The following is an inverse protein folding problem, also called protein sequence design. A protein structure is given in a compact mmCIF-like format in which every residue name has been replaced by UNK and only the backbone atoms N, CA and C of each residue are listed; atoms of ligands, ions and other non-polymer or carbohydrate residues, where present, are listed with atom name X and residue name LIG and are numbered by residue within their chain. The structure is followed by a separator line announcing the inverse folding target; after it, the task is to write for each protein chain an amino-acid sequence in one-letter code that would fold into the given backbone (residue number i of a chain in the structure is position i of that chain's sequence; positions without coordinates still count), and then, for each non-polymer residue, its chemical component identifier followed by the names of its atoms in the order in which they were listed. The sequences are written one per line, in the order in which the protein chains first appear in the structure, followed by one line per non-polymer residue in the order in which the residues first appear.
data_IF_033757210310
#
_entry.id   IF_033757210310
#
_cell.length_a   1.000
_cell.length_b   1.000
_cell.length_c   1.000
_cell.angle_alpha   90.00
_cell.angle_beta   90.00
_cell.angle_gamma   90.00
#
_symmetry.space_group_name_H-M   'P 1'
#
loop_
_entity.id
_entity.type
_entity.pdbx_description
1 polymer ?
#
# COMPACT_ATOMS: atom_id res chain seq x y z
N UNK A 1 -9.41 14.39 -10.28
CA UNK A 1 -9.26 13.40 -9.11
C UNK A 1 -9.71 12.30 -9.69
N UNK A 2 -9.42 10.96 -9.94
CA UNK A 2 -9.12 9.79 -9.75
C UNK A 2 -9.90 8.75 -8.27
N UNK A 3 -10.88 7.97 -8.49
CA UNK A 3 -10.53 6.90 -6.67
C UNK A 3 -10.06 5.41 -7.36
N UNK A 4 -9.34 5.31 -6.21
CA UNK A 4 -8.35 3.66 -6.50
C UNK A 4 -9.20 2.89 -5.27
N UNK A 5 -8.86 1.82 -6.19
CA UNK A 5 -9.69 0.65 -5.26
C UNK A 5 -8.23 -0.66 -5.47
N UNK A 6 -7.28 -0.63 -4.23
CA UNK A 6 -6.47 -1.47 -3.98
C UNK A 6 -6.68 -2.53 -3.01
N UNK A 7 -6.22 -4.13 -4.20
CA UNK A 7 -6.54 -5.40 -2.96
C UNK A 7 -4.69 -5.90 -3.66
N UNK A 8 -4.48 -7.21 -2.59
CA UNK A 8 -3.81 -7.65 -2.67
C UNK A 8 -3.32 -8.49 -1.35
N UNK A 9 -2.59 -9.24 -1.11
CA UNK A 9 -1.37 -10.49 -0.02
C UNK A 9 -0.56 -9.87 0.03
N UNK A 10 -0.96 -9.37 1.71
CA UNK A 10 0.93 -9.32 1.86
C UNK A 10 1.43 -10.48 2.64
N UNK A 11 2.33 -11.16 2.48
CA UNK A 11 3.06 -11.84 3.82
C UNK A 11 4.44 -11.30 4.35
N UNK A 12 4.33 -11.00 5.58
CA UNK A 12 5.57 -10.75 6.40
C UNK A 12 6.30 -11.99 6.95
N UNK A 13 7.00 -12.63 6.61
CA UNK A 13 7.86 -13.47 7.13
C UNK A 13 8.62 -12.82 8.33
N UNK A 14 8.53 -13.47 9.35
CA UNK A 14 8.81 -12.95 10.49
C UNK A 14 10.26 -14.47 10.51
N UNK A 15 11.14 -13.99 12.04
CA UNK A 15 12.06 -14.66 12.42
C UNK A 15 11.77 -15.46 13.39
N UNK A 16 11.79 -16.63 12.82
CA UNK A 16 11.00 -17.94 14.09
C UNK A 16 10.84 -17.79 15.20
N UNK A 17 11.61 -16.67 15.74
CA UNK A 17 12.02 -16.79 17.47
C UNK A 17 11.24 -15.30 18.31
N UNK A 18 10.89 -14.48 17.56
CA UNK A 18 10.15 -13.21 18.36
C UNK A 18 8.54 -12.82 17.89
N UNK A 19 8.40 -13.24 16.72
CA UNK A 19 6.62 -12.72 16.30
C UNK A 19 6.29 -13.87 15.57
N UNK A 20 5.06 -14.53 15.06
CA UNK A 20 4.28 -15.07 14.24
C UNK A 20 4.58 -14.38 12.76
N UNK A 21 4.26 -15.95 12.10
CA UNK A 21 4.43 -15.16 10.46
C UNK A 21 3.08 -14.47 9.78
N UNK A 22 2.80 -13.31 9.61
CA UNK A 22 1.60 -12.38 9.41
C UNK A 22 1.33 -12.44 7.87
N UNK A 23 0.47 -13.00 7.52
CA UNK A 23 -0.29 -12.94 6.49
C UNK A 23 -2.08 -12.49 6.15
N UNK A 24 -1.70 -11.12 5.64
CA UNK A 24 -2.80 -10.67 5.58
C UNK A 24 -3.27 -10.12 4.31
N UNK A 25 -4.70 -10.03 3.79
CA UNK A 25 -5.63 -9.60 2.69
C UNK A 25 -5.48 -7.67 2.95
N UNK A 26 -4.73 -6.58 2.94
CA UNK A 26 -5.38 -5.60 2.46
C UNK A 26 -6.56 -5.17 1.48
N UNK A 27 -7.43 -4.54 2.00
CA UNK A 27 -8.23 -3.71 1.27
C UNK A 27 -8.29 -2.18 1.55
N UNK A 28 -7.88 -2.08 0.09
CA UNK A 28 -7.87 -0.30 0.21
C UNK A 28 -8.75 0.28 -0.50
N UNK A 29 -9.31 1.93 -0.19
CA UNK A 29 -9.88 2.45 -1.27
C UNK A 29 -9.20 4.09 -0.89
N UNK A 30 -9.25 4.67 -1.25
CA UNK A 30 -8.52 6.26 -1.98
C UNK A 30 -8.75 7.10 -2.77
N UNK A 31 -8.06 8.07 -2.53
CA UNK A 31 -8.26 9.14 -4.18
C UNK A 31 -6.32 9.29 -4.21
N UNK A 32 -6.47 9.19 -5.86
CA UNK A 32 -5.25 9.35 -6.40
C UNK A 32 -5.85 10.88 -7.30
N UNK A 33 -4.62 12.39 -6.42
CA UNK A 33 -5.00 13.26 -6.94
C UNK A 33 -3.42 14.16 -8.08
N UNK A 34 -3.79 14.04 -8.93
CA UNK A 34 -2.74 14.43 -9.62
C UNK A 34 -2.70 16.23 -9.77
N UNK A 35 -1.20 16.69 -9.52
CA UNK A 35 -0.87 18.26 -9.78
C UNK A 35 0.41 18.01 -10.28
N UNK A 36 0.42 19.76 -10.40
CA UNK A 36 1.70 20.22 -11.92
C UNK A 36 1.73 19.49 -13.20
N UNK A 37 0.46 19.64 -14.03
CA UNK A 37 0.32 19.49 -15.31
C UNK A 37 0.58 17.91 -15.31
N UNK A 38 -0.51 17.01 -14.18
CA UNK A 38 -0.51 15.57 -13.97
C UNK A 38 0.79 14.83 -14.05
N UNK A 39 2.32 15.61 -13.82
CA UNK A 39 2.97 14.85 -13.62
C UNK A 39 3.51 14.13 -12.22
N UNK A 40 3.10 15.25 -10.87
CA UNK A 40 3.08 14.92 -9.94
C UNK A 40 1.41 14.25 -9.25
N UNK A 41 1.70 13.03 -8.40
CA UNK A 41 0.57 12.77 -7.53
C UNK A 41 0.66 12.46 -6.23
N UNK A 42 -0.84 13.05 -5.70
CA UNK A 42 -0.43 12.47 -4.24
C UNK A 42 -1.73 11.26 -4.06
N UNK A 43 -1.51 10.20 -2.97
CA UNK A 43 -2.21 9.26 -3.10
C UNK A 43 -2.56 9.14 -1.79
N UNK A 44 -3.94 9.11 -1.29
CA UNK A 44 -4.16 9.00 0.16
C UNK A 44 -5.11 7.54 -0.16
N UNK A 45 -5.28 6.68 0.82
CA UNK A 45 -5.70 4.83 0.71
C UNK A 45 -5.49 4.86 2.63
N UNK A 46 -6.90 4.48 2.60
CA UNK A 46 -7.62 4.18 3.67
C UNK A 46 -8.33 2.83 3.76
N UNK A 47 -7.99 1.50 4.84
CA UNK A 47 -9.34 0.43 4.65
C UNK A 47 -8.89 -0.33 5.89
N UNK A 48 -8.57 -1.68 5.58
CA UNK A 48 -8.89 -2.51 6.45
C UNK A 48 -7.91 -3.83 6.16
N UNK A 49 -7.08 -4.22 7.16
CA UNK A 49 -6.24 -5.55 6.62
C UNK A 49 -7.06 -6.88 7.45
N UNK A 50 -6.88 -8.08 6.66
CA UNK A 50 -7.92 -8.90 7.41
C UNK A 50 -6.83 -10.17 7.66
N UNK A 51 -6.58 -10.33 8.56
CA UNK A 51 -5.26 -11.45 8.85
C UNK A 51 -5.89 -12.77 8.19
N UNK A 52 -5.24 -13.58 7.69
CA UNK A 52 -5.33 -14.91 7.33
C UNK A 52 -4.76 -16.21 8.07
N UNK A 53 -2.87 -15.91 8.90
CA UNK A 53 -2.83 -16.72 9.49
C UNK A 53 -2.64 -16.73 10.52
N UNK A 54 -2.88 -17.80 11.34
CA UNK A 54 -3.10 -18.31 12.67
C UNK A 54 -3.30 -17.15 14.04
N UNK A 55 -4.52 -17.84 14.86
CA UNK A 55 -5.47 -17.07 15.68
C UNK A 55 -5.80 -15.89 15.14
N UNK A 56 -4.80 -15.04 14.96
CA UNK A 56 -5.34 -13.65 14.85
C UNK A 56 -6.50 -13.26 14.15
N UNK A 57 -7.48 -13.00 14.63
CA UNK A 57 -8.39 -13.15 14.15
C UNK A 57 -9.19 -11.31 13.83
N UNK A 58 -8.17 -10.77 13.78
CA UNK A 58 -8.38 -9.42 14.08
C UNK A 58 -8.35 -8.39 12.67
N UNK A 59 -9.06 -7.47 12.26
CA UNK A 59 -8.82 -6.67 11.43
C UNK A 59 -8.30 -5.36 11.74
N UNK A 60 -7.24 -5.10 11.19
CA UNK A 60 -6.43 -3.97 11.59
C UNK A 60 -6.85 -2.92 10.60
N UNK A 61 -6.50 -1.69 10.75
CA UNK A 61 -6.92 -0.24 9.98
C UNK A 61 -5.83 -0.09 9.48
N UNK A 62 -5.43 -0.07 8.02
CA UNK A 62 -4.50 0.49 7.19
C UNK A 62 -5.06 2.07 6.95
N UNK A 63 -3.50 2.80 6.91
CA UNK A 63 -3.56 3.88 6.17
C UNK A 63 -2.36 3.93 5.41
N UNK A 64 -2.59 4.39 3.67
CA UNK A 64 -1.38 4.25 3.14
C UNK A 64 -1.16 5.48 2.62
N UNK A 65 -0.77 6.88 2.87
CA UNK A 65 -0.41 8.10 2.10
C UNK A 65 0.69 7.96 1.35
N UNK A 66 0.55 8.37 0.23
CA UNK A 66 2.01 8.24 -0.83
C UNK A 66 1.66 9.79 -1.57
N UNK A 67 3.33 9.84 -2.25
CA UNK A 67 3.14 10.39 -3.43
C UNK A 67 3.94 10.35 -4.40
N UNK A 68 4.00 10.32 -5.39
CA UNK A 68 4.93 10.12 -6.92
C UNK A 68 4.69 11.15 -8.09
N UNK A 69 5.75 10.70 -8.81
CA UNK A 69 5.85 11.31 -10.08
C UNK A 69 5.74 10.26 -11.00
N UNK A 70 4.56 10.83 -12.03
CA UNK A 70 4.38 9.93 -13.00
C UNK A 70 4.76 10.73 -14.78
N UNK A 71 5.82 10.11 -15.41
CA UNK A 71 5.58 10.99 -16.76
C UNK A 71 5.01 9.83 -18.01
N UNK A 72 5.20 10.02 -19.31
CA UNK A 72 4.64 9.17 -20.27
C UNK A 72 5.66 7.61 -20.06
N UNK A 73 6.95 7.81 -19.66
CA UNK A 73 7.47 6.35 -19.53
C UNK A 73 7.17 6.08 -18.00
N UNK A 74 7.63 7.10 -16.93
CA UNK A 74 7.98 6.38 -16.05
C UNK A 74 6.83 6.93 -15.01
N UNK A 75 6.91 5.98 -13.63
CA UNK A 75 5.78 6.25 -12.61
C UNK A 75 7.00 5.38 -11.56
N UNK A 76 7.33 6.51 -10.87
CA UNK A 76 7.79 6.67 -9.83
C UNK A 76 7.24 6.82 -8.45
N UNK A 77 6.98 6.11 -7.30
CA UNK A 77 5.92 6.30 -5.91
C UNK A 77 6.75 5.94 -4.73
N UNK A 78 6.20 6.49 -3.80
CA UNK A 78 6.70 6.21 -2.50
C UNK A 78 5.43 6.31 -1.68
N UNK A 79 4.95 5.16 -1.15
CA UNK A 79 3.80 4.53 -0.38
C UNK A 79 4.26 4.42 0.98
N UNK A 80 3.57 5.12 2.09
CA UNK A 80 3.62 4.78 3.36
C UNK A 80 2.57 3.85 3.77
N UNK A 81 3.16 2.65 4.20
CA UNK A 81 1.55 1.77 5.11
C UNK A 81 1.82 1.84 6.05
N UNK A 82 0.52 2.25 6.99
CA UNK A 82 0.98 2.44 8.84
C UNK A 82 -0.40 1.15 9.03
N UNK A 83 -0.18 0.33 9.34
CA UNK A 83 -0.63 -1.11 10.04
C UNK A 83 -0.90 -0.54 11.94
N UNK A 84 -1.42 -0.01 12.08
CA UNK A 84 -1.62 0.69 13.63
C UNK A 84 -2.06 -0.23 14.46
N UNK A 85 -2.61 -1.21 14.60
CA UNK A 85 -3.11 -2.45 15.18
C UNK A 85 -1.35 -3.35 15.12
N UNK A 86 -0.91 -3.68 13.97
CA UNK A 86 0.10 -4.97 13.66
C UNK A 86 1.44 -4.39 13.93
N UNK A 87 1.85 -3.18 14.28
CA UNK A 87 3.14 -2.15 14.31
C UNK A 87 3.74 -2.49 13.05
N UNK A 88 3.33 -3.02 11.87
CA UNK A 88 4.18 -3.69 11.05
C UNK A 88 4.15 -2.21 10.13
N UNK A 89 4.30 -1.45 10.12
CA UNK A 89 4.74 0.27 8.80
C UNK A 89 5.82 -0.28 8.13
N UNK A 90 5.44 -0.17 6.55
CA UNK A 90 6.32 -0.18 6.09
C UNK A 90 6.53 0.69 4.73
N UNK A 91 7.35 0.97 4.35
CA UNK A 91 7.24 1.68 3.26
C UNK A 91 7.71 1.21 2.07
N UNK A 92 7.14 1.16 1.14
CA UNK A 92 7.13 0.71 -0.55
C UNK A 92 7.55 1.97 -1.02
N UNK A 93 8.88 1.57 -1.89
CA UNK A 93 8.30 2.25 -3.32
C UNK A 93 8.33 1.55 -4.46
N UNK A 94 7.86 1.74 -5.60
CA UNK A 94 6.91 1.51 -6.51
C UNK A 94 7.81 2.27 -7.78
N UNK A 95 8.55 1.41 -8.73
CA UNK A 95 8.74 2.07 -9.94
C UNK A 95 7.67 0.95 -10.86
N UNK A 96 7.28 1.88 -12.34
CA UNK A 96 6.53 1.07 -12.72
C UNK A 96 6.60 1.90 -14.68
N UNK A 97 6.88 0.84 -15.47
CA UNK A 97 7.55 1.51 -16.83
C UNK A 97 6.47 1.82 -17.62
N UNK A 98 5.70 2.36 -18.38
CA UNK A 98 5.23 2.32 -19.28
C UNK A 98 5.79 2.00 -20.61
N UNK A 99 5.16 0.86 -21.44
CA UNK A 99 5.68 0.59 -22.75
C UNK A 99 4.40 1.42 -23.95
N UNK A 100 5.01 2.32 -24.55
CA UNK A 100 4.36 3.00 -26.04
C UNK A 100 4.47 1.68 -26.88
N UNK A 101 3.68 1.02 -27.29
CA UNK A 101 3.38 0.04 -28.43
C UNK A 101 3.09 0.86 -29.93
#
# INVERSE_FOLDING_TARGET
TSLTLTTGYTHLFAEEKEWDDLGYIPVKAGFKGFIWEDRFYLLGEVGAGFAVTGDYNETTFLWAPGFGYANDVIDISLRYEGANDFKADQVAIRFAYGFKL
#
